data_IF_984665457823
#
_entry.id   IF_984665457823
#
_cell.length_a   1.000
_cell.length_b   1.000
_cell.length_c   1.000
_cell.angle_alpha   90.00
_cell.angle_beta   90.00
_cell.angle_gamma   90.00
#
_symmetry.space_group_name_H-M   'P 1'
#
loop_
_entity.id
_entity.type
_entity.pdbx_description
1 polymer ?
#
# COMPACT_ATOMS: atom_id res chain seq x y z
N UNK A 1 -14.98 -19.95 -0.54
CA UNK A 1 -13.93 -18.90 -1.02
C UNK A 1 -13.98 -18.08 0.51
N UNK A 2 -12.56 -17.74 0.98
CA UNK A 2 -12.58 -16.48 1.81
C UNK A 2 -12.93 -15.23 1.52
N UNK A 3 -13.63 -14.31 2.61
CA UNK A 3 -14.10 -13.04 2.66
C UNK A 3 -13.20 -12.29 2.15
N UNK A 4 -11.79 -12.56 3.06
CA UNK A 4 -10.91 -11.38 3.21
C UNK A 4 -9.37 -12.19 2.38
N UNK A 5 -8.43 -11.44 2.08
CA UNK A 5 -7.01 -12.04 1.84
C UNK A 5 -6.26 -10.80 2.24
N UNK A 6 -4.85 -11.03 3.21
CA UNK A 6 -4.46 -10.41 3.71
C UNK A 6 -2.82 -9.94 3.02
N UNK A 7 -2.72 -9.40 2.75
CA UNK A 7 -1.32 -9.37 1.25
C UNK A 7 -0.24 -8.56 2.85
N UNK A 8 0.88 -9.14 2.87
CA UNK A 8 1.80 -8.61 3.81
C UNK A 8 3.07 -8.49 2.56
N UNK A 9 3.79 -7.66 2.29
CA UNK A 9 5.47 -7.73 2.04
C UNK A 9 6.35 -7.45 2.87
N UNK A 10 7.05 -8.54 3.13
CA UNK A 10 8.06 -8.71 4.21
C UNK A 10 9.58 -8.81 3.73
N UNK A 11 10.35 -7.78 4.34
CA UNK A 11 11.36 -7.29 3.73
C UNK A 11 12.24 -7.85 4.86
N UNK A 12 12.06 -7.51 6.23
CA UNK A 12 12.82 -8.17 7.41
C UNK A 12 12.14 -8.51 8.74
N UNK A 13 12.56 -8.57 9.22
CA UNK A 13 12.17 -9.09 10.91
C UNK A 13 11.78 -7.99 11.83
N UNK A 14 12.34 -6.82 11.77
CA UNK A 14 12.30 -5.93 12.44
C UNK A 14 11.94 -6.08 14.03
N UNK A 15 13.00 -6.95 14.83
CA UNK A 15 12.73 -7.60 16.16
C UNK A 15 12.61 -7.01 17.36
N UNK A 16 13.24 -5.43 16.98
CA UNK A 16 13.22 -4.00 18.10
C UNK A 16 12.26 -3.81 17.56
N UNK A 17 11.32 -3.23 16.86
CA UNK A 17 10.27 -2.73 16.39
C UNK A 17 9.22 -3.17 17.47
N UNK A 18 8.30 -2.30 18.13
CA UNK A 18 7.08 -2.77 18.77
C UNK A 18 6.18 -3.59 17.87
N UNK A 19 6.69 -3.02 16.70
CA UNK A 19 5.11 -3.97 15.51
C UNK A 19 5.84 -4.16 14.37
N UNK A 20 6.10 -5.78 13.96
CA UNK A 20 6.51 -6.45 13.69
C UNK A 20 5.94 -7.57 12.54
N UNK A 21 6.04 -8.30 11.81
CA UNK A 21 5.43 -9.50 10.91
C UNK A 21 4.85 -10.42 11.90
N UNK A 22 5.87 -10.64 13.16
CA UNK A 22 5.49 -11.63 13.92
C UNK A 22 4.18 -11.33 14.93
N UNK A 23 4.20 -10.00 15.24
CA UNK A 23 3.13 -9.70 16.04
C UNK A 23 2.07 -8.88 15.13
N UNK A 24 2.05 -8.57 14.19
CA UNK A 24 0.70 -8.77 12.65
C UNK A 24 0.17 -10.13 12.16
N UNK A 25 0.82 -11.15 12.71
CA UNK A 25 0.52 -12.35 12.12
C UNK A 25 -0.36 -12.88 13.66
N UNK A 26 0.64 -12.43 14.97
CA UNK A 26 -0.52 -13.03 16.24
C UNK A 26 -1.92 -11.60 16.15
N UNK A 27 -1.72 -10.78 15.74
CA UNK A 27 -3.22 -9.86 15.53
C UNK A 27 -3.83 -10.59 14.66
N UNK A 28 -3.34 -11.17 13.15
CA UNK A 28 -4.36 -11.64 12.30
C UNK A 28 -5.05 -13.12 13.21
N UNK A 29 -5.09 -13.33 14.26
CA UNK A 29 -5.32 -14.93 14.63
C UNK A 29 -6.50 -14.69 15.13
N UNK A 30 -7.47 -15.53 14.80
CA UNK A 30 -8.76 -15.54 15.21
C UNK A 30 -9.48 -14.69 14.07
N UNK A 31 -9.07 -13.96 13.21
CA UNK A 31 -9.29 -12.95 12.03
C UNK A 31 -9.34 -14.02 10.85
N UNK A 32 -10.91 -14.05 10.52
CA UNK A 32 -11.16 -14.78 9.56
C UNK A 32 -10.52 -14.62 7.91
N UNK A 33 -10.21 -15.40 7.15
CA UNK A 33 -9.12 -14.89 6.03
C UNK A 33 -8.09 -15.58 5.84
N UNK A 34 -7.79 -15.47 4.36
CA UNK A 34 -6.08 -16.12 4.42
C UNK A 34 -4.74 -14.96 4.18
N UNK A 35 -4.20 -15.59 5.22
CA UNK A 35 -2.88 -14.72 5.13
C UNK A 35 -1.84 -15.17 3.78
N UNK A 36 -1.48 -13.80 2.67
CA UNK A 36 -0.40 -13.91 2.05
C UNK A 36 0.76 -13.34 2.42
N UNK A 37 1.96 -13.92 2.27
CA UNK A 37 2.89 -13.08 2.98
C UNK A 37 4.17 -13.06 1.32
N UNK A 38 4.55 -11.86 0.58
CA UNK A 38 5.56 -11.82 -0.46
C UNK A 38 6.44 -11.38 0.52
N UNK A 39 7.90 -12.50 0.34
CA UNK A 39 9.01 -11.96 1.29
C UNK A 39 10.12 -11.82 0.40
N UNK A 40 10.76 -10.25 1.03
CA UNK A 40 11.39 -9.89 -0.06
C UNK A 40 12.81 -10.49 0.24
N UNK A 41 13.23 -10.99 0.69
CA UNK A 41 14.69 -11.04 1.91
C UNK A 41 14.71 -12.65 1.93
N UNK A 42 15.83 -13.28 1.77
CA UNK A 42 15.96 -15.05 2.33
C UNK A 42 15.91 -15.06 3.65
N UNK A 43 16.43 -14.03 4.56
CA UNK A 43 15.94 -14.47 5.69
C UNK A 43 14.51 -14.57 6.08
N UNK A 44 13.54 -13.33 6.24
CA UNK A 44 12.15 -13.20 6.41
C UNK A 44 11.59 -14.50 5.84
N UNK A 45 11.93 -15.36 4.84
CA UNK A 45 11.43 -16.71 3.87
C UNK A 45 11.98 -17.70 4.95
N UNK A 46 13.42 -17.86 4.81
CA UNK A 46 13.81 -18.92 6.18
C UNK A 46 12.94 -19.22 7.56
N UNK A 47 13.00 -18.22 8.04
CA UNK A 47 12.05 -17.78 9.60
C UNK A 47 10.61 -18.01 9.75
N UNK A 48 10.29 -17.53 8.44
CA UNK A 48 8.54 -17.54 8.72
C UNK A 48 7.78 -18.43 7.69
N UNK A 49 8.70 -19.24 6.40
CA UNK A 49 7.70 -19.91 5.39
C UNK A 49 6.79 -20.66 5.91
N UNK A 50 7.35 -21.27 7.05
CA UNK A 50 6.50 -22.43 7.90
C UNK A 50 5.72 -22.00 8.58
N UNK A 51 5.11 -20.34 8.66
CA UNK A 51 4.33 -20.08 10.27
C UNK A 51 3.05 -20.48 9.59
N UNK A 52 2.25 -21.27 11.07
CA UNK A 52 1.38 -22.01 10.76
C UNK A 52 -0.27 -20.71 10.40
N UNK A 53 0.17 -19.36 10.64
CA UNK A 53 -1.02 -18.54 10.14
C UNK A 53 -0.85 -17.74 8.79
N UNK A 54 0.20 -18.33 7.70
CA UNK A 54 0.67 -18.11 6.19
C UNK A 54 0.37 -19.06 5.73
N UNK A 55 -0.84 -19.01 5.19
CA UNK A 55 -1.94 -19.90 4.41
C UNK A 55 -0.94 -19.95 2.50
N UNK A 56 -0.36 -18.72 1.83
CA UNK A 56 0.33 -18.58 1.10
C UNK A 56 1.15 -17.62 1.29
N UNK A 57 2.75 -18.10 0.06
CA UNK A 57 3.52 -17.19 0.14
C UNK A 57 4.39 -17.04 -1.71
N UNK A 58 5.11 -15.78 -2.02
CA UNK A 58 5.68 -15.74 -2.79
C UNK A 58 7.40 -15.44 -2.41
N UNK A 59 8.24 -16.18 -2.72
CA UNK A 59 9.49 -15.91 -2.35
C UNK A 59 10.45 -15.00 -3.53
N UNK A 60 10.73 -13.77 -3.17
CA UNK A 60 12.15 -12.75 -4.21
C UNK A 60 13.34 -12.82 -2.98
N UNK A 61 13.85 -13.56 -3.94
CA UNK A 61 15.65 -13.44 -2.93
C UNK A 61 16.09 -12.32 -2.53
N UNK A 62 15.36 -11.36 -3.41
CA UNK A 62 16.03 -9.89 -3.22
C UNK A 62 14.73 -9.23 -2.82
N UNK A 63 14.95 -7.95 -2.86
CA UNK A 63 13.77 -6.53 -2.82
C UNK A 63 13.51 -6.29 -3.54
N UNK A 64 12.14 -7.26 -4.01
CA UNK A 64 11.60 -7.05 -5.59
C UNK A 64 10.99 -5.32 -5.57
N UNK A 65 10.73 -4.43 -4.48
CA UNK A 65 9.93 -3.09 -3.68
C UNK A 65 8.62 -3.18 -3.93
N UNK A 66 8.08 -2.61 -3.33
CA UNK A 66 6.68 -2.41 -3.20
C UNK A 66 5.53 -2.83 -4.01
N UNK A 67 5.30 -2.30 -5.42
CA UNK A 67 3.99 -2.23 -5.92
C UNK A 67 4.57 -3.75 -6.91
N UNK A 68 5.55 -4.50 -6.63
CA UNK A 68 5.87 -5.90 -7.49
C UNK A 68 4.95 -6.76 -6.09
N UNK A 69 5.43 -6.65 -5.23
CA UNK A 69 4.83 -7.19 -4.38
C UNK A 69 3.37 -7.12 -3.93
N UNK A 70 2.42 -5.85 -3.81
CA UNK A 70 1.28 -6.15 -4.01
C UNK A 70 0.82 -6.81 -5.17
N UNK A 71 1.10 -6.47 -6.65
CA UNK A 71 0.92 -7.01 -7.25
C UNK A 71 0.58 -8.30 -7.08
N UNK A 72 1.54 -9.16 -6.73
CA UNK A 72 2.18 -10.40 -6.48
C UNK A 72 0.97 -10.71 -5.67
N UNK A 73 0.89 -10.49 -4.20
CA UNK A 73 0.28 -10.65 -3.39
C UNK A 73 -1.18 -10.00 -3.58
N UNK A 74 -2.01 -9.61 -4.46
CA UNK A 74 -3.17 -9.32 -5.22
C UNK A 74 -3.46 -10.71 -6.09
N UNK A 75 -2.82 -10.99 -7.08
CA UNK A 75 -2.59 -12.36 -7.80
C UNK A 75 -3.21 -13.86 -7.22
N UNK A 76 -2.54 -13.66 -5.99
CA UNK A 76 -2.56 -15.03 -5.24
C UNK A 76 -3.85 -14.87 -4.28
N UNK A 77 -4.58 -13.93 -4.23
CA UNK A 77 -5.48 -13.59 -3.15
C UNK A 77 -6.44 -13.84 -4.18
N UNK A 78 -7.67 -14.53 -3.25
CA UNK A 78 -9.18 -15.48 -3.65
C UNK A 78 -10.18 -14.62 -2.64
N UNK A 79 -10.03 -13.68 -1.50
CA UNK A 79 -10.60 -13.37 -1.12
C UNK A 79 -11.40 -12.01 -2.13
N UNK A 80 -12.49 -11.64 -1.53
CA UNK A 80 -13.50 -10.18 -2.11
C UNK A 80 -12.82 -9.07 -1.51
N UNK A 81 -12.77 -9.04 -0.48
CA UNK A 81 -11.70 -7.37 -0.30
C UNK A 81 -10.60 -8.16 -0.14
N UNK A 82 -9.61 -7.56 -0.14
CA UNK A 82 -7.85 -7.86 -0.23
C UNK A 82 -7.24 -6.37 0.63
N UNK A 83 -6.81 -7.07 1.71
CA UNK A 83 -6.32 -6.13 2.27
C UNK A 83 -4.38 -5.82 2.24
N UNK A 84 -4.11 -5.03 2.06
CA UNK A 84 -2.47 -4.43 1.72
C UNK A 84 -2.19 -4.16 3.09
N UNK A 85 -1.02 -4.55 3.87
CA UNK A 85 -0.63 -4.29 5.03
C UNK A 85 0.77 -4.60 5.17
N UNK A 86 1.24 -2.98 5.95
CA UNK A 86 2.83 -3.31 6.16
C UNK A 86 3.00 -4.26 7.35
N UNK A 87 4.52 -5.03 7.14
CA UNK A 87 4.72 -6.13 8.16
C UNK A 87 5.01 -5.04 9.96
N UNK A 88 4.97 -3.89 9.53
CA UNK A 88 5.01 -3.12 10.97
C UNK A 88 3.96 -2.68 11.31
N UNK A 89 2.63 -2.92 11.20
CA UNK A 89 1.41 -2.40 11.41
C UNK A 89 0.72 -3.57 12.88
N UNK A 90 -0.16 -2.74 13.52
CA UNK A 90 -0.57 -3.40 14.66
C UNK A 90 -2.09 -3.01 14.08
N UNK A 91 -3.31 -4.18 14.12
CA UNK A 91 -4.76 -4.61 13.59
C UNK A 91 -5.49 -4.84 14.67
N UNK A 92 -6.89 -4.43 14.67
CA UNK A 92 -7.78 -5.16 15.64
C UNK A 92 -8.85 -5.73 14.45
N UNK A 93 -9.12 -6.76 15.27
CA UNK A 93 -10.34 -7.44 14.48
C UNK A 93 -11.58 -6.55 13.90
N UNK A 94 -12.26 -5.42 14.88
CA UNK A 94 -12.97 -4.59 14.58
C UNK A 94 -12.05 -3.35 13.48
N UNK A 95 -11.30 -2.91 13.44
CA UNK A 95 -11.10 -2.29 12.54
C UNK A 95 -10.74 -2.98 10.80
N UNK A 96 -10.27 -4.12 10.90
CA UNK A 96 -11.08 -4.85 9.64
C UNK A 96 -12.10 -4.82 9.32
N UNK A 97 -13.31 -5.38 10.23
CA UNK A 97 -14.37 -5.18 9.73
C UNK A 97 -14.96 -4.26 9.32
N UNK A 98 -14.48 -3.16 10.03
CA UNK A 98 -15.31 -1.82 10.20
C UNK A 98 -14.60 -1.10 8.62
N UNK A 99 -13.35 -1.40 8.00
CA UNK A 99 -12.99 -0.98 6.44
C UNK A 99 -13.62 -2.10 5.66
N UNK A 100 -13.85 -3.28 5.75
CA UNK A 100 -14.54 -4.11 4.70
C UNK A 100 -16.00 -3.68 4.85
N UNK A 101 -16.77 -3.50 5.81
CA UNK A 101 -17.75 -2.54 5.69
C UNK A 101 -18.13 -1.32 4.94
N UNK A 102 -17.09 -0.01 4.93
CA UNK A 102 -16.85 0.86 4.25
C UNK A 102 -16.92 0.78 3.25
N UNK A 103 -15.35 -0.41 2.38
CA UNK A 103 -15.75 -1.07 0.82
C UNK A 103 -16.55 -1.50 0.36
N UNK A 104 -17.41 -1.68 0.94
CA UNK A 104 -19.05 -2.13 0.03
C UNK A 104 -20.02 -1.90 0.23
N UNK A 105 -20.05 -0.67 1.58
CA UNK A 105 -21.47 0.13 1.41
C UNK A 105 -21.34 1.58 0.59
N UNK A 106 -19.83 2.09 0.75
CA UNK A 106 -19.70 3.33 -0.44
C UNK A 106 -19.35 2.88 -1.86
N UNK A 107 -20.16 4.03 -2.32
CA UNK A 107 -20.74 4.17 -3.70
C UNK A 107 -19.00 4.02 -4.33
N UNK A 108 -18.92 2.95 -5.61
CA UNK A 108 -18.04 2.50 -6.31
C UNK A 108 -16.36 3.15 -5.59
N UNK A 109 -17.00 2.66 -4.51
CA UNK A 109 -15.25 1.67 -3.72
C UNK A 109 -14.34 1.30 -4.13
N UNK A 110 -12.85 2.08 -4.73
CA UNK A 110 -11.97 0.71 -5.05
C UNK A 110 -11.14 0.13 -4.37
N UNK A 111 -10.81 0.97 -3.73
CA UNK A 111 -9.87 1.10 -2.21
C UNK A 111 -10.22 1.91 -0.94
N UNK A 112 -10.23 1.63 0.06
CA UNK A 112 -10.32 2.34 1.51
C UNK A 112 -9.11 1.72 1.74
N UNK A 113 -8.68 3.12 2.68
CA UNK A 113 -7.59 3.03 3.85
C UNK A 113 -8.13 4.02 4.99
N UNK A 114 -7.31 3.64 6.20
CA UNK A 114 -7.52 4.64 7.47
C UNK A 114 -6.87 6.21 7.35
N UNK A 115 -6.23 6.25 6.38
CA UNK A 115 -5.27 7.90 6.22
C UNK A 115 -5.41 7.72 4.31
N UNK A 116 -4.65 8.77 4.28
CA UNK A 116 -4.38 9.11 2.79
C UNK A 116 -4.51 10.72 2.54
N UNK A 117 -4.81 11.34 1.48
CA UNK A 117 -4.81 12.71 1.40
C UNK A 117 -5.10 13.23 -0.05
N UNK A 118 -5.33 14.56 -0.01
CA UNK A 118 -5.95 15.59 -0.91
C UNK A 118 -4.71 15.85 -1.60
N UNK A 119 -4.33 16.09 -2.69
CA UNK A 119 -3.61 16.39 -3.24
C UNK A 119 -3.46 17.37 -4.40
N UNK A 120 -2.32 18.15 -4.83
CA UNK A 120 -2.49 19.45 -5.53
C UNK A 120 -1.39 18.84 -6.73
N UNK A 121 -2.35 18.13 -7.56
CA UNK A 121 -1.89 17.48 -8.45
C UNK A 121 -0.76 18.40 -10.06
N UNK A 122 -1.17 19.16 -9.34
CA UNK A 122 -0.64 20.69 -10.58
C UNK A 122 1.01 20.59 -10.17
N UNK A 123 1.33 20.60 -8.52
CA UNK A 123 2.25 20.95 -7.84
C UNK A 123 3.28 19.78 -7.41
N UNK A 124 2.45 18.59 -7.24
CA UNK A 124 2.92 17.48 -6.94
C UNK A 124 3.05 17.48 -4.93
N UNK A 125 1.92 17.60 -4.68
CA UNK A 125 2.07 18.19 -3.23
C UNK A 125 0.71 17.55 -2.67
N UNK A 126 0.75 17.72 -1.37
CA UNK A 126 -0.31 17.17 0.01
C UNK A 126 -0.82 18.23 0.14
N UNK A 127 -2.26 18.34 -0.37
CA UNK A 127 -3.06 19.40 0.18
C UNK A 127 -3.63 19.67 1.59
N UNK A 128 -3.96 18.07 1.71
CA UNK A 128 -4.80 17.99 2.86
C UNK A 128 -4.02 16.44 3.49
N UNK A 129 -3.77 15.57 4.50
CA UNK A 129 -3.29 14.72 4.94
C UNK A 129 -4.28 14.52 5.94
N UNK A 130 -5.59 13.32 5.69
CA UNK A 130 -6.09 12.38 6.64
C UNK A 130 -5.72 11.64 7.77
N UNK A 131 -5.62 11.91 8.94
CA UNK A 131 -5.32 11.05 9.90
C UNK A 131 -5.89 10.42 10.63
N UNK A 132 -5.86 9.72 11.61
CA UNK A 132 -6.71 8.54 13.04
C UNK A 132 -7.12 9.74 13.68
N UNK A 133 -8.37 9.85 13.93
CA UNK A 133 -8.69 10.99 14.24
C UNK A 133 -9.33 12.27 14.20
N UNK A 134 -8.72 12.79 12.86
CA UNK A 134 -8.87 14.15 12.77
C UNK A 134 -10.38 13.95 11.86
N UNK A 135 -11.05 13.29 11.33
CA UNK A 135 -12.43 13.69 10.36
C UNK A 135 -13.25 12.10 11.21
N UNK A 136 -14.22 12.61 10.41
CA UNK A 136 -15.50 11.85 11.33
C UNK A 136 -16.07 10.82 10.42
N UNK A 137 -16.22 11.10 9.24
CA UNK A 137 -16.84 10.55 8.41
C UNK A 137 -15.90 10.04 6.67
N UNK A 138 -16.29 9.14 6.28
CA UNK A 138 -15.60 8.75 4.71
C UNK A 138 -15.73 9.86 4.14
N UNK A 139 -14.32 10.36 3.61
CA UNK A 139 -13.35 11.13 2.37
C UNK A 139 -13.32 10.49 1.45
N UNK A 140 -14.02 11.13 -0.06
CA UNK A 140 -12.91 10.47 -1.19
C UNK A 140 -11.64 11.47 -1.04
N UNK A 141 -11.12 10.57 -1.25
CA UNK A 141 -9.07 10.81 -1.82
C UNK A 141 -8.53 11.00 -3.22
N UNK A 142 -7.63 11.34 -2.95
CA UNK A 142 -6.78 11.38 -4.31
C UNK A 142 -5.62 10.41 -4.18
N UNK A 143 -5.39 9.81 -3.01
CA UNK A 143 -4.33 8.57 -2.38
C UNK A 143 -5.06 7.63 -1.25
N UNK A 144 -4.84 6.76 -1.02
CA UNK A 144 -5.03 5.91 0.54
C UNK A 144 -3.12 5.64 0.69
N UNK A 145 -2.76 5.43 1.87
CA UNK A 145 -1.19 5.50 2.53
C UNK A 145 -1.21 4.31 2.41
N UNK A 146 -0.08 3.59 1.64
CA UNK A 146 0.15 2.29 1.86
C UNK A 146 0.39 1.16 2.30
N UNK A 147 0.73 1.92 3.94
CA UNK A 147 0.27 1.01 4.86
C UNK A 147 -0.53 0.22 5.62
N UNK A 148 -1.79 0.19 4.78
CA UNK A 148 -3.09 -0.13 5.10
C UNK A 148 -4.06 0.10 4.19
N UNK A 149 -4.77 -0.64 3.02
CA UNK A 149 -5.89 -0.23 2.80
C UNK A 149 -6.32 -1.46 2.42
N UNK A 150 -7.68 -1.58 1.84
CA UNK A 150 -8.49 -2.53 1.85
C UNK A 150 -8.78 -2.50 -0.33
N UNK A 151 -8.79 -3.19 -0.36
CA UNK A 151 -9.53 -3.59 -2.44
C UNK A 151 -10.58 -4.10 -2.58
N UNK A 152 -11.51 -3.68 -3.14
CA UNK A 152 -12.93 -4.48 -3.76
C UNK A 152 -12.05 -5.09 -4.75
N UNK A 153 -11.87 -6.28 -5.03
CA UNK A 153 -11.29 -7.15 -5.65
C UNK A 153 -11.86 -7.41 -7.01
N UNK A 154 -13.29 -7.05 -6.95
CA UNK A 154 -14.34 -7.57 -8.01
C UNK A 154 -13.69 -6.18 -9.09
N UNK A 155 -14.23 -4.78 -8.72
CA UNK A 155 -13.70 -3.59 -9.31
C UNK A 155 -12.36 -3.26 -9.52
N UNK A 156 -11.52 -3.89 -8.50
CA UNK A 156 -10.17 -3.79 -9.14
C UNK A 156 -9.70 -4.82 -10.53
N UNK A 157 -10.05 -6.36 -10.18
CA UNK A 157 -9.51 -7.22 -11.21
C UNK A 157 -10.81 -6.65 -12.84
N UNK A 158 -11.80 -6.69 -12.43
CA UNK A 158 -13.07 -5.68 -13.65
C UNK A 158 -11.99 -4.76 -14.39
N UNK A 159 -11.04 -4.07 -14.01
CA UNK A 159 -10.83 -2.78 -13.99
C UNK A 159 -8.97 -2.80 -15.11
N UNK A 160 -8.76 -4.20 -14.50
CA UNK A 160 -7.33 -3.93 -14.41
C UNK A 160 -6.34 -3.32 -13.95
N UNK A 161 -6.78 -2.57 -13.16
CA UNK A 161 -6.09 -2.04 -12.72
C UNK A 161 -4.69 -2.78 -11.87
N UNK A 162 -3.43 -1.83 -12.04
CA UNK A 162 -2.19 -2.80 -11.41
C UNK A 162 -1.18 -1.82 -10.81
N UNK A 163 -0.81 -1.72 -9.60
CA UNK A 163 0.65 -0.86 -9.17
C UNK A 163 1.72 -0.87 -10.69
N UNK A 164 2.23 0.30 -11.06
CA UNK A 164 3.04 0.56 -11.97
C UNK A 164 4.46 -0.03 -11.05
N UNK A 165 4.49 -0.99 -11.99
CA UNK A 165 5.92 -1.43 -11.04
C UNK A 165 7.54 -0.37 -11.62
N UNK A 166 7.21 0.63 -12.35
CA UNK A 166 8.04 1.41 -12.73
C UNK A 166 8.71 2.54 -11.32
N UNK A 167 7.11 2.45 -10.85
CA UNK A 167 7.74 2.91 -8.84
C UNK A 167 8.49 2.36 -8.57
N UNK A 168 8.97 1.36 -8.10
CA UNK A 168 9.78 0.46 -7.56
C UNK A 168 11.03 0.97 -7.06
N UNK A 169 11.69 0.91 -6.15
CA UNK A 169 11.58 0.41 -5.10
C UNK A 169 9.77 0.71 -4.51
N UNK A 170 9.55 2.28 -4.39
CA UNK A 170 8.81 2.77 -3.59
C UNK A 170 8.74 4.08 -3.85
N UNK A 171 7.43 4.86 -3.65
CA UNK A 171 6.93 6.08 -3.46
C UNK A 171 5.96 6.47 -5.12
N UNK A 172 4.84 6.86 -4.80
CA UNK A 172 4.16 7.59 -6.17
C UNK A 172 3.37 6.67 -6.76
N UNK A 173 3.34 4.62 -5.89
CA UNK A 173 2.07 3.81 -6.56
C UNK A 173 0.95 4.19 -5.70
N UNK A 174 0.88 4.88 -4.88
CA UNK A 174 -0.74 5.07 -4.01
C UNK A 174 -1.20 6.31 -4.89
N UNK A 175 -0.15 7.28 -5.28
CA UNK A 175 -0.68 8.57 -6.19
C UNK A 175 -0.96 7.97 -7.53
N UNK A 176 -0.32 7.00 -8.36
CA UNK A 176 -0.36 6.74 -9.68
C UNK A 176 -2.22 5.98 -9.69
N UNK A 177 -2.07 4.78 -8.86
CA UNK A 177 -3.11 4.26 -8.62
C UNK A 177 -4.40 5.19 -7.99
N UNK A 178 -4.18 6.07 -7.62
CA UNK A 178 -5.29 6.77 -7.44
C UNK A 178 -6.03 7.51 -8.89
N UNK A 179 -5.18 7.97 -9.50
CA UNK A 179 -5.74 8.50 -10.62
C UNK A 179 -5.82 7.52 -11.85
N UNK A 180 -5.68 6.32 -11.51
CA UNK A 180 -6.40 5.27 -12.53
C UNK A 180 -7.64 5.31 -12.06
N UNK A 181 -7.86 5.20 -10.92
CA UNK A 181 -8.94 4.65 -10.25
C UNK A 181 -10.18 6.07 -10.59
N UNK A 182 -9.73 7.00 -10.40
CA UNK A 182 -10.21 8.40 -10.62
C UNK A 182 -10.67 8.16 -12.38
N UNK A 183 -10.01 8.04 -13.15
CA UNK A 183 -9.73 8.21 -14.78
C UNK A 183 -10.97 7.18 -14.88
N UNK A 184 -11.35 5.86 -14.25
CA UNK A 184 -12.23 5.47 -14.68
C UNK A 184 -13.10 5.38 -14.15
N UNK A 185 -13.34 6.43 -13.75
CA UNK A 185 -15.29 7.23 -12.49
C UNK A 185 -15.35 6.33 -11.54
N UNK A 186 -14.14 5.74 -10.99
CA UNK A 186 -14.29 5.10 -9.68
C UNK A 186 -13.64 6.24 -8.34
N UNK A 187 -13.74 5.75 -6.93
CA UNK A 187 -13.11 6.45 -5.79
C UNK A 187 -12.18 5.59 -5.34
N UNK A 188 -11.46 6.19 -4.26
CA UNK A 188 -10.84 6.43 -3.21
C UNK A 188 -11.27 6.93 -1.77
N UNK A 189 -11.13 5.85 -0.64
CA UNK A 189 -11.95 6.65 0.46
C UNK A 189 -10.87 6.42 1.61
N UNK A 190 -10.89 7.57 2.25
CA UNK A 190 -10.19 7.21 3.56
C UNK A 190 -11.12 6.98 4.59
N UNK A 191 -11.41 6.63 5.68
CA UNK A 191 -12.83 5.93 6.53
C UNK A 191 -11.85 6.29 7.77
N UNK A 192 -13.37 6.80 8.65
CA UNK A 192 -13.04 6.75 10.41
C UNK A 192 -12.78 5.48 10.55
N UNK A 193 -12.08 4.67 10.99
CA UNK A 193 -11.65 3.64 11.84
C UNK A 193 -10.56 3.82 12.71
N UNK A 194 -10.60 2.74 13.84
CA UNK A 194 -10.00 2.83 14.80
C UNK A 194 -9.24 1.25 14.90
N UNK A 195 -8.29 1.12 16.17
CA UNK A 195 -7.95 0.03 16.09
C UNK A 195 -7.15 -0.41 15.41
N UNK A 196 -6.08 0.26 14.74
CA UNK A 196 -4.35 0.37 14.16
C UNK A 196 -3.78 1.32 14.55
N UNK A 197 -2.36 1.09 14.47
CA UNK A 197 -1.11 1.47 14.82
C UNK A 197 0.11 0.85 13.57
N UNK A 198 0.56 1.90 13.42
CA UNK A 198 1.51 1.72 12.49
C UNK A 198 3.27 2.66 12.77
N UNK A 199 3.98 1.78 12.31
CA UNK A 199 5.84 2.54 12.84
C UNK A 199 5.78 3.09 11.74
N UNK A 200 5.82 4.33 12.03
CA UNK A 200 6.47 5.50 10.20
C UNK A 200 8.10 5.25 10.21
N UNK A 201 8.15 3.99 9.22
CA UNK A 201 9.70 3.63 8.50
C UNK A 201 10.09 5.08 8.13
N UNK A 202 9.99 4.53 6.58
CA UNK A 202 10.96 4.84 4.93
C UNK A 202 9.92 6.09 4.36
N UNK A 203 8.82 6.56 4.87
CA UNK A 203 8.52 7.82 4.33
C UNK A 203 8.97 8.97 5.61
N UNK A 204 9.41 8.51 6.50
CA UNK A 204 10.34 9.73 7.45
C UNK A 204 11.67 9.75 7.26
N UNK A 205 12.13 8.95 6.68
CA UNK A 205 13.80 8.95 6.61
C UNK A 205 14.31 9.72 5.74
N UNK A 206 15.37 10.18 6.05
CA UNK A 206 16.40 11.13 5.14
C UNK A 206 16.70 10.68 3.67
N UNK A 207 16.54 12.03 2.95
CA UNK A 207 17.28 11.42 1.84
C UNK A 207 18.32 10.32 0.83
N UNK A 208 19.33 10.68 2.39
CA UNK A 208 20.58 9.43 2.09
C UNK A 208 20.49 7.94 2.49
N UNK A 209 18.97 7.92 2.86
CA UNK A 209 18.95 6.04 3.44
C UNK A 209 19.22 5.51 2.13
N UNK A 210 19.46 4.49 2.45
CA UNK A 210 20.07 3.89 1.54
C UNK A 210 18.77 2.36 1.47
N UNK A 211 18.32 2.18 0.07
CA UNK A 211 17.24 1.32 -0.21
C UNK A 211 18.23 -0.13 -0.73
N UNK A 212 18.15 -1.04 -0.30
CA UNK A 212 18.76 -2.48 -1.26
C UNK A 212 17.53 -2.73 -2.30
N UNK A 213 17.61 -2.41 -3.46
CA UNK A 213 16.67 -3.36 -4.64
C UNK A 213 17.18 -4.19 -5.44
N UNK A 214 16.80 -5.00 -5.75
CA UNK A 214 17.40 -6.30 -6.64
C UNK A 214 19.01 -6.12 -6.40
N UNK A 215 19.44 -6.39 -5.33
CA UNK A 215 20.99 -6.02 -4.79
C UNK A 215 21.82 -5.52 -5.16
N UNK A 216 21.16 -3.98 -5.22
CA UNK A 216 21.62 -2.54 -5.71
C UNK A 216 21.42 -1.60 -4.87
N UNK A 217 22.33 -1.23 -3.97
CA UNK A 217 21.97 -0.08 -3.26
C UNK A 217 21.64 1.50 -4.32
N UNK A 218 20.46 1.88 -3.71
CA UNK A 218 19.74 3.11 -4.24
C UNK A 218 19.70 4.36 -3.09
N UNK A 219 19.84 5.64 -3.36
CA UNK A 219 19.32 6.54 -2.20
C UNK A 219 17.75 6.73 -2.30
N UNK A 220 17.08 6.86 -1.16
CA UNK A 220 15.90 7.37 -1.06
C UNK A 220 15.32 8.21 -2.03
N UNK A 221 16.37 9.61 -1.56
CA UNK A 221 16.34 10.74 -2.30
C UNK A 221 16.75 10.51 -4.00
N UNK A 222 16.89 9.84 -4.75
CA UNK A 222 17.42 9.72 -6.09
C UNK A 222 15.88 8.74 -6.75
N UNK A 223 15.51 8.23 -5.66
CA UNK A 223 14.25 7.33 -6.26
C UNK A 223 12.79 8.00 -6.29
N UNK A 224 13.19 9.09 -5.25
CA UNK A 224 11.88 9.74 -4.71
C UNK A 224 11.70 11.16 -6.04
N UNK A 225 13.11 11.72 -6.77
CA UNK A 225 13.05 12.27 -7.67
C UNK A 225 12.88 11.52 -9.11
N UNK A 226 13.48 10.31 -9.53
CA UNK A 226 13.27 9.43 -10.67
C UNK A 226 11.83 9.21 -10.77
N UNK A 227 11.08 8.91 -9.53
CA UNK A 227 9.62 8.27 -9.22
C UNK A 227 8.60 9.49 -10.06
N UNK A 228 9.07 10.65 -9.86
CA UNK A 228 8.36 12.00 -9.62
C UNK A 228 8.48 12.45 -11.24
N UNK A 229 9.87 12.18 -11.56
CA UNK A 229 10.17 12.20 -12.92
C UNK A 229 8.70 11.68 -13.79
N UNK A 230 8.83 10.35 -13.78
CA UNK A 230 8.22 9.07 -14.44
C UNK A 230 6.20 9.52 -14.09
N UNK A 231 6.12 9.64 -12.61
CA UNK A 231 5.17 10.19 -12.69
C UNK A 231 4.53 11.73 -13.64
N UNK A 232 4.92 12.50 -13.67
CA UNK A 232 4.83 13.69 -14.25
C UNK A 232 4.83 12.99 -15.92
N UNK A 233 5.82 12.57 -16.65
CA UNK A 233 5.54 11.91 -17.57
C UNK A 233 4.54 10.63 -18.25
N UNK A 234 3.95 10.15 -17.32
CA UNK A 234 3.04 9.39 -17.74
C UNK A 234 1.56 10.17 -17.33
N UNK A 235 1.48 11.22 -16.69
CA UNK A 235 0.20 11.62 -16.36
C UNK A 235 0.17 13.54 -17.12
N UNK A 236 1.16 13.30 -18.10
CA UNK A 236 1.52 14.66 -18.89
C UNK A 236 -0.46 15.18 -19.99
N UNK A 237 -0.39 14.01 -20.36
CA UNK A 237 -1.39 13.91 -20.98
C UNK A 237 -3.08 14.54 -19.98
N UNK A 238 -3.18 14.07 -19.00
CA UNK A 238 -4.39 14.58 -17.99
C UNK A 238 -3.90 15.53 -16.89
N UNK A 239 -3.21 16.21 -16.59
CA UNK A 239 -2.42 16.85 -15.85
C UNK A 239 -1.65 17.91 -16.36
N UNK A 240 -2.37 19.60 -16.28
CA UNK A 240 -1.49 20.30 -16.66
C UNK A 240 -0.36 20.92 -15.58
N UNK A 241 0.44 20.08 -15.36
CA UNK A 241 1.26 20.11 -14.62
C UNK A 241 2.00 21.95 -14.22
N UNK A 242 2.99 22.36 -13.46
CA UNK A 242 3.19 23.43 -12.95
C UNK A 242 4.84 24.21 -14.34
N UNK A 243 5.37 24.78 -14.28
CA UNK A 243 6.29 24.80 -15.43
C UNK A 243 7.96 24.50 -14.71
N UNK A 244 8.11 24.65 -13.70
CA UNK A 244 9.03 24.10 -12.81
C UNK A 244 9.07 22.92 -12.70
N UNK A 245 8.12 21.92 -12.58
CA UNK A 245 7.77 20.45 -12.36
C UNK A 245 8.30 20.15 -14.13
N UNK A 246 7.59 20.98 -15.06
CA UNK A 246 8.00 19.96 -16.62
C UNK A 246 9.69 20.41 -16.43
N UNK A 247 10.38 21.56 -16.41
CA UNK A 247 11.21 21.53 -16.18
C UNK A 247 12.35 20.56 -15.63
N UNK A 248 12.04 19.72 -14.72
CA UNK A 248 12.60 18.63 -14.55
C UNK A 248 12.94 17.14 -14.98
N UNK A 249 12.08 17.03 -16.48
CA UNK A 249 11.64 15.97 -16.87
C UNK A 249 12.59 16.25 -18.76
#
# INVERSE_FOLDING_TARGET
MSQRSFVIPVLDLSPHSPYNILTLLEDLEGIDGEVICVFNSTETYERLAGHRRIDKFCYNKTNAGVSRSWNIGINLAEGRAIFIMNADLHVTAQCIEDMQRYLFDLDKAVIVGPQGSHLNLRRLSVLRYFQKGTFQRPIRTHDVSGFLFAINAELFLSHRFMFDIRYSPCFFEEWDMGLQVMQAGLYLYVVPVQGFDHHWGMSQAEDERVINYFGRDVKRGDVMRENRKRFIKKWLHLIDFDRDLLAEI
#
